data_IF_710763731117
#
_entry.id   IF_710763731117
#
_cell.length_a   1.000
_cell.length_b   1.000
_cell.length_c   1.000
_cell.angle_alpha   90.00
_cell.angle_beta   90.00
_cell.angle_gamma   90.00
#
_symmetry.space_group_name_H-M   'P 1'
#
loop_
_entity.id
_entity.type
_entity.pdbx_description
1 polymer ?
#
# COMPACT_ATOMS: atom_id res chain seq x y z
N UNK A 1 14.58 0.73 2.57
CA UNK A 1 13.59 1.71 2.44
C UNK A 1 12.09 1.98 3.31
N UNK A 2 11.88 0.54 3.55
CA UNK A 2 10.46 0.45 4.10
C UNK A 2 10.61 0.84 5.67
N UNK A 3 11.73 0.79 6.32
CA UNK A 3 12.51 0.96 7.71
C UNK A 3 12.56 2.76 7.57
N UNK A 4 13.05 3.34 6.56
CA UNK A 4 12.85 4.47 6.94
C UNK A 4 11.97 5.34 6.54
N UNK A 5 10.85 4.71 5.99
CA UNK A 5 9.53 4.90 5.73
C UNK A 5 8.55 5.15 7.25
N UNK A 6 9.14 3.98 8.25
CA UNK A 6 8.07 4.25 9.49
C UNK A 6 8.53 4.91 10.35
N UNK A 7 10.66 5.08 10.39
CA UNK A 7 10.87 6.40 11.01
C UNK A 7 10.95 7.51 10.87
N UNK A 8 10.62 8.13 9.07
CA UNK A 8 9.73 9.14 9.11
C UNK A 8 8.57 9.56 9.47
N UNK A 9 7.74 8.59 9.85
CA UNK A 9 6.55 9.31 10.49
C UNK A 9 6.38 8.93 12.43
N UNK A 10 7.71 8.67 12.42
CA UNK A 10 8.02 9.07 14.07
C UNK A 10 9.41 9.93 14.80
N UNK A 11 8.26 10.99 15.01
CA UNK A 11 9.00 12.41 14.97
C UNK A 11 9.53 12.41 16.38
N UNK A 12 9.18 11.68 17.15
CA UNK A 12 9.32 11.00 19.01
C UNK A 12 10.47 9.93 18.75
N UNK A 13 11.08 9.68 17.66
CA UNK A 13 12.07 8.55 17.74
C UNK A 13 13.56 9.45 16.74
N UNK A 14 13.39 9.93 15.87
CA UNK A 14 14.04 10.44 14.74
C UNK A 14 14.13 11.98 14.91
N UNK A 15 15.59 12.42 14.77
CA UNK A 15 15.68 13.85 14.31
C UNK A 15 14.87 14.21 13.45
N UNK A 16 14.68 15.64 13.25
CA UNK A 16 13.98 16.16 12.04
C UNK A 16 14.61 16.25 10.60
N UNK A 17 15.99 16.07 10.83
CA UNK A 17 16.95 16.37 9.56
C UNK A 17 16.87 14.76 9.25
N UNK A 18 17.11 13.62 9.94
CA UNK A 18 17.02 12.47 9.18
C UNK A 18 15.31 12.06 8.70
N UNK A 19 14.41 12.36 9.29
CA UNK A 19 13.22 12.45 8.77
C UNK A 19 12.85 13.33 7.58
N UNK A 20 13.34 14.06 7.25
CA UNK A 20 13.32 14.84 5.97
C UNK A 20 13.99 14.29 4.92
N UNK A 21 15.22 13.31 5.44
CA UNK A 21 15.71 12.87 4.05
C UNK A 21 15.82 11.41 4.29
N UNK A 22 14.75 10.62 5.32
CA UNK A 22 13.93 9.53 4.92
C UNK A 22 13.28 9.51 4.06
N UNK A 23 12.29 10.27 3.97
CA UNK A 23 11.01 11.05 3.71
C UNK A 23 11.33 10.91 2.33
N UNK A 24 11.93 11.56 1.53
CA UNK A 24 12.84 11.44 0.18
C UNK A 24 12.63 9.98 -0.80
N UNK A 25 13.14 8.64 0.48
CA UNK A 25 13.15 7.48 0.29
C UNK A 25 11.49 7.18 -0.05
N UNK A 26 10.18 7.56 -0.18
CA UNK A 26 9.41 7.04 -0.24
C UNK A 26 8.79 7.18 -1.77
N UNK A 27 9.31 7.78 -2.40
CA UNK A 27 8.86 8.42 -3.96
C UNK A 27 10.08 7.79 -4.91
N UNK A 28 10.84 7.40 -4.71
CA UNK A 28 11.54 7.01 -5.62
C UNK A 28 11.98 5.05 -6.10
N UNK A 29 11.51 4.85 -6.26
CA UNK A 29 11.63 3.05 -5.90
C UNK A 29 11.46 2.73 -7.60
N UNK A 30 12.80 3.06 -8.20
CA UNK A 30 12.88 2.58 -9.47
C UNK A 30 11.81 1.35 -10.17
N UNK A 31 10.91 1.78 -11.15
CA UNK A 31 10.61 0.60 -11.83
C UNK A 31 11.35 -0.95 -12.38
N UNK A 32 10.32 -1.89 -12.16
CA UNK A 32 10.64 -3.25 -12.46
C UNK A 32 10.47 -3.18 -14.21
N UNK A 33 11.28 -3.88 -14.59
CA UNK A 33 10.76 -3.56 -16.49
C UNK A 33 9.51 -4.69 -16.67
N UNK A 34 8.98 -4.25 -17.57
CA UNK A 34 7.70 -4.79 -17.71
C UNK A 34 7.72 -6.32 -17.89
N UNK A 35 8.88 -6.91 -18.68
CA UNK A 35 9.02 -8.04 -18.82
C UNK A 35 9.12 -9.09 -17.78
N UNK A 36 9.65 -8.28 -16.35
CA UNK A 36 10.13 -8.72 -15.08
C UNK A 36 7.97 -8.94 -14.71
N UNK A 37 7.88 -8.04 -14.70
CA UNK A 37 6.26 -7.66 -14.09
C UNK A 37 5.78 -8.84 -14.97
N UNK A 38 5.37 -9.01 -15.96
CA UNK A 38 4.63 -9.94 -16.88
C UNK A 38 5.25 -11.44 -16.16
N UNK A 39 6.31 -11.78 -15.90
CA UNK A 39 6.50 -13.08 -15.88
C UNK A 39 6.01 -13.43 -13.97
N UNK A 40 6.16 -12.00 -13.24
CA UNK A 40 5.43 -12.35 -11.77
C UNK A 40 4.08 -12.65 -11.43
N UNK A 41 3.35 -11.91 -13.13
CA UNK A 41 1.84 -11.91 -13.40
C UNK A 41 1.69 -13.40 -13.64
N UNK A 42 2.44 -13.38 -14.83
CA UNK A 42 2.26 -15.06 -15.28
C UNK A 42 2.59 -16.42 -13.69
N UNK A 43 3.58 -15.88 -13.57
CA UNK A 43 3.38 -16.94 -11.79
C UNK A 43 2.16 -17.06 -10.94
N UNK A 44 1.46 -15.80 -10.62
CA UNK A 44 0.35 -15.71 -10.08
C UNK A 44 -0.83 -16.24 -10.68
N UNK A 45 -1.08 -15.80 -12.01
CA UNK A 45 -2.27 -16.05 -12.08
C UNK A 45 -2.65 -17.24 -13.53
N UNK A 46 -0.92 -18.43 -13.30
CA UNK A 46 -0.83 -19.08 -14.49
C UNK A 46 -0.26 -18.39 -15.76
N UNK A 47 -0.20 -19.48 -16.42
CA UNK A 47 0.47 -19.30 -18.21
C UNK A 47 -0.27 -18.81 -19.23
N UNK A 48 -1.87 -19.12 -19.07
CA UNK A 48 -2.78 -18.77 -19.64
C UNK A 48 -3.78 -16.98 -19.57
N UNK A 49 -2.67 -16.27 -18.16
CA UNK A 49 -2.63 -15.06 -17.76
C UNK A 49 -3.19 -14.09 -19.11
N UNK A 50 -2.44 -13.95 -20.48
CA UNK A 50 -3.12 -13.10 -21.59
C UNK A 50 -4.24 -13.15 -22.10
N UNK A 51 -4.66 -14.58 -22.20
CA UNK A 51 -6.08 -14.85 -22.70
C UNK A 51 -7.35 -13.62 -21.31
N UNK A 52 -6.67 -13.32 -19.89
CA UNK A 52 -7.57 -12.85 -19.32
C UNK A 52 -7.90 -11.38 -19.41
N UNK A 53 -6.61 -10.87 -20.43
CA UNK A 53 -6.32 -9.32 -20.72
C UNK A 53 -7.00 -8.72 -21.92
N UNK A 54 -7.40 -7.86 -22.33
CA UNK A 54 -7.39 -7.36 -23.69
C UNK A 54 -5.78 -6.71 -23.96
N UNK A 55 -5.49 -6.03 -22.75
CA UNK A 55 -3.95 -5.22 -22.46
C UNK A 55 -3.75 -4.74 -21.30
N UNK A 56 -2.61 -4.42 -21.34
CA UNK A 56 -1.81 -4.64 -20.21
C UNK A 56 -0.78 -3.41 -20.44
N UNK A 57 -1.14 -2.15 -20.09
CA UNK A 57 -0.07 -0.97 -20.01
C UNK A 57 0.95 -1.29 -19.64
N UNK A 58 2.42 -1.17 -20.33
CA UNK A 58 3.76 -1.73 -20.22
C UNK A 58 4.59 -0.56 -18.52
N UNK A 59 3.70 0.91 -19.13
CA UNK A 59 4.14 1.90 -18.25
C UNK A 59 3.28 1.93 -16.74
N UNK A 60 3.89 1.36 -15.65
CA UNK A 60 3.60 1.45 -14.19
C UNK A 60 2.62 2.63 -14.39
N UNK A 61 1.84 2.53 -13.26
CA UNK A 61 0.99 3.48 -12.66
C UNK A 61 1.56 4.08 -11.34
N UNK A 62 2.18 3.02 -10.59
CA UNK A 62 2.82 3.36 -9.58
C UNK A 62 4.13 2.33 -9.17
N UNK A 63 5.42 2.44 -8.64
CA UNK A 63 6.21 1.47 -8.20
C UNK A 63 6.50 2.13 -6.40
N UNK A 64 6.33 0.64 -6.31
CA UNK A 64 6.68 1.01 -4.43
C UNK A 64 7.67 -0.15 -4.50
N UNK A 65 8.38 -0.26 -2.98
CA UNK A 65 9.03 -0.88 -2.30
C UNK A 65 8.77 -2.70 -2.48
N UNK A 66 7.84 -2.64 -2.71
CA UNK A 66 7.42 -4.28 -2.81
C UNK A 66 6.40 -4.90 -3.68
N UNK A 67 5.75 -3.67 -4.16
CA UNK A 67 5.28 -3.83 -5.34
C UNK A 67 4.99 -2.68 -6.43
N UNK A 68 5.00 -3.38 -7.46
CA UNK A 68 4.38 -2.55 -8.87
C UNK A 68 3.31 -2.66 -9.60
N UNK A 69 2.46 -1.46 -9.50
CA UNK A 69 0.68 -0.95 -10.10
C UNK A 69 0.72 -1.12 -12.09
N UNK A 70 0.14 -2.02 -12.81
CA UNK A 70 0.12 -1.44 -13.89
C UNK A 70 -1.62 -1.40 -13.85
N UNK A 71 -2.09 -0.45 -15.03
CA UNK A 71 -3.64 -0.31 -15.61
C UNK A 71 -3.78 -1.59 -16.79
N UNK A 72 -4.60 -2.51 -16.87
CA UNK A 72 -5.27 -3.50 -17.42
C UNK A 72 -6.61 -3.03 -18.15
N UNK A 73 -6.88 -3.94 -18.97
CA UNK A 73 -8.51 -4.07 -19.52
C UNK A 73 -8.53 -5.70 -19.67
N UNK A 74 -9.18 -5.85 -18.89
CA UNK A 74 -9.90 -7.32 -19.00
C UNK A 74 -10.58 -7.94 -20.21
N UNK A 75 -10.72 -9.11 -20.60
CA UNK A 75 -11.40 -9.35 -21.91
C UNK A 75 -12.62 -9.12 -21.94
N UNK A 76 -13.52 -8.65 -20.60
CA UNK A 76 -14.75 -8.60 -20.57
C UNK A 76 -14.75 -7.01 -20.70
N UNK A 77 -13.79 -6.40 -20.73
CA UNK A 77 -13.77 -4.51 -20.83
C UNK A 77 -14.14 -3.91 -19.32
N UNK A 78 -13.37 -4.63 -18.20
CA UNK A 78 -13.24 -3.66 -17.30
C UNK A 78 -12.15 -2.98 -17.02
N UNK A 79 -12.16 -2.14 -16.73
CA UNK A 79 -10.68 -1.59 -16.37
C UNK A 79 -9.83 -1.66 -14.81
N UNK A 80 -9.12 -2.28 -14.72
CA UNK A 80 -8.67 -2.31 -13.60
C UNK A 80 -6.65 -2.06 -13.76
N UNK A 81 -6.36 -2.69 -12.51
CA UNK A 81 -5.44 -2.01 -11.73
C UNK A 81 -4.50 -3.83 -11.37
N UNK A 82 -3.43 -3.54 -11.70
CA UNK A 82 -2.81 -4.65 -11.37
C UNK A 82 -1.54 -4.94 -10.16
N UNK A 83 -1.67 -4.70 -8.87
CA UNK A 83 -0.72 -4.43 -8.12
C UNK A 83 0.12 -6.01 -8.12
N UNK A 84 1.07 -6.43 -8.70
CA UNK A 84 2.14 -7.70 -8.64
C UNK A 84 3.38 -7.12 -7.92
N UNK A 85 3.98 -7.84 -6.97
CA UNK A 85 4.52 -8.41 -5.48
C UNK A 85 5.98 -8.58 -6.83
N UNK A 86 6.85 -7.70 -6.17
CA UNK A 86 8.18 -7.82 -6.84
C UNK A 86 8.82 -9.03 -6.24
N UNK A 87 9.89 -9.41 -7.58
CA UNK A 87 10.09 -11.34 -7.42
C UNK A 87 11.53 -10.49 -5.96
N UNK A 88 11.49 -12.12 -5.42
CA UNK A 88 12.70 -12.09 -4.42
C UNK A 88 12.18 -11.20 -3.45
N UNK A 89 11.18 -10.36 -3.03
CA UNK A 89 11.02 -9.17 -1.46
C UNK A 89 11.04 -10.48 -0.47
N UNK A 90 10.38 -11.54 -0.21
CA UNK A 90 10.49 -12.42 0.47
C UNK A 90 11.37 -12.75 0.71
N UNK A 91 12.70 -13.32 0.44
CA UNK A 91 14.19 -13.22 0.60
C UNK A 91 14.79 -12.29 1.25
N UNK A 92 15.04 -10.95 0.30
CA UNK A 92 15.46 -9.53 0.49
C UNK A 92 14.93 -9.12 1.72
N UNK A 93 13.86 -9.16 2.46
CA UNK A 93 12.92 -8.84 3.40
C UNK A 93 13.36 -9.55 5.13
N UNK A 94 13.65 -10.95 4.32
CA UNK A 94 13.97 -11.58 5.79
C UNK A 94 15.68 -11.71 6.28
N UNK A 95 16.24 -11.64 4.84
CA UNK A 95 17.78 -10.93 5.04
C UNK A 95 18.23 -9.84 6.09
N UNK A 96 17.19 -8.58 5.82
CA UNK A 96 17.40 -7.64 6.12
C UNK A 96 16.79 -7.48 7.52
N UNK A 97 15.98 -8.14 8.06
CA UNK A 97 15.30 -8.82 9.52
C UNK A 97 16.66 -9.36 10.45
N UNK A 98 17.23 -10.07 9.40
CA UNK A 98 18.66 -11.01 10.40
C UNK A 98 19.41 -10.15 10.87
N UNK A 99 19.91 -9.45 9.68
CA UNK A 99 20.65 -8.40 10.23
C UNK A 99 20.34 -7.30 10.71
N UNK A 100 18.89 -7.06 11.06
CA UNK A 100 18.02 -5.78 12.68
C UNK A 100 18.44 -6.79 13.21
N UNK A 101 17.85 -7.78 13.54
CA UNK A 101 17.87 -8.73 14.67
C UNK A 101 19.32 -9.23 15.68
N UNK A 102 19.87 -8.82 15.05
CA UNK A 102 21.34 -9.19 14.89
C UNK A 102 22.23 -7.48 15.63
N UNK A 103 21.88 -6.52 15.09
CA UNK A 103 22.20 -5.03 15.69
C UNK A 103 21.47 -4.82 16.79
N UNK A 104 20.07 -4.87 16.71
CA UNK A 104 19.20 -5.46 17.93
C UNK A 104 20.11 -5.47 19.20
N UNK A 105 20.22 -6.91 18.94
CA UNK A 105 20.58 -7.67 19.79
C UNK A 105 22.41 -7.29 20.43
N UNK A 106 23.08 -6.55 19.58
CA UNK A 106 24.40 -6.12 19.83
C UNK A 106 24.43 -4.74 20.39
N UNK A 107 23.22 -4.28 19.72
CA UNK A 107 22.78 -2.92 20.79
C UNK A 107 22.13 -3.02 22.18
N UNK A 108 21.64 -4.09 22.25
CA UNK A 108 20.79 -4.16 24.00
C UNK A 108 22.22 -4.64 25.14
N UNK A 109 23.09 -5.79 24.25
CA UNK A 109 24.12 -6.09 24.97
C UNK A 109 25.29 -4.60 25.32
N UNK A 110 25.76 -3.86 24.61
CA UNK A 110 27.05 -2.97 24.69
C UNK A 110 26.00 -1.82 25.17
N UNK A 111 24.56 -1.22 25.48
CA UNK A 111 24.37 -0.05 25.88
C UNK A 111 22.94 -0.38 27.01
N UNK A 112 23.72 0.22 28.11
CA UNK A 112 22.77 -0.19 29.43
C UNK A 112 21.28 0.71 29.06
N UNK A 113 20.88 1.94 28.93
CA UNK A 113 19.55 1.93 28.86
C UNK A 113 19.03 1.69 27.12
N UNK A 114 19.49 0.82 26.37
CA UNK A 114 19.14 0.45 24.95
C UNK A 114 17.82 -0.83 25.57
N UNK A 115 17.84 -1.94 26.89
CA UNK A 115 17.01 -2.74 27.60
C UNK A 115 15.50 -2.06 27.65
N UNK A 116 15.88 -0.51 28.02
CA UNK A 116 14.27 0.38 28.07
C UNK A 116 13.65 0.24 26.80
N UNK A 117 14.05 0.40 25.79
CA UNK A 117 13.22 0.51 24.47
C UNK A 117 12.97 -1.01 23.93
N UNK A 118 13.71 -2.02 24.41
CA UNK A 118 13.43 -3.39 23.86
C UNK A 118 13.78 -3.72 22.66
N UNK A 119 15.11 -3.36 21.70
CA UNK A 119 15.13 -3.15 20.38
C UNK A 119 14.59 -4.20 19.48
N UNK A 120 15.06 -5.37 20.30
CA UNK A 120 14.54 -6.79 19.42
C UNK A 120 13.02 -6.92 19.49
N UNK A 121 11.81 -6.04 20.33
CA UNK A 121 10.74 -6.49 20.41
C UNK A 121 10.29 -5.16 19.25
N UNK A 122 11.12 -4.11 18.96
CA UNK A 122 11.22 -3.14 17.76
C UNK A 122 11.14 -3.99 16.20
N UNK A 123 12.27 -4.78 16.26
CA UNK A 123 12.40 -5.22 15.24
C UNK A 123 11.86 -6.18 14.60
N UNK A 124 10.61 -7.07 15.86
CA UNK A 124 9.76 -8.09 15.71
C UNK A 124 8.06 -7.25 15.32
N UNK A 125 8.14 -6.36 15.84
CA UNK A 125 6.75 -5.42 15.31
C UNK A 125 7.59 -4.98 14.17
N UNK A 126 8.36 -4.36 13.68
CA UNK A 126 8.88 -4.37 12.18
C UNK A 126 8.65 -5.51 10.70
N UNK A 127 8.94 -6.69 11.60
CA UNK A 127 8.57 -7.65 10.81
C UNK A 127 7.59 -8.34 10.38
N UNK A 128 7.00 -8.90 11.68
CA UNK A 128 5.33 -8.28 12.01
C UNK A 128 4.48 -7.58 10.73
N UNK A 129 4.95 -6.09 10.48
CA UNK A 129 4.57 -5.29 9.83
C UNK A 129 4.61 -5.23 8.32
N UNK A 130 5.77 -5.71 8.06
CA UNK A 130 6.49 -5.95 6.65
C UNK A 130 6.42 -7.70 6.18
N UNK A 131 5.59 -8.81 6.96
CA UNK A 131 5.08 -9.82 6.76
C UNK A 131 3.56 -9.78 6.31
N UNK A 132 2.91 -9.09 6.65
CA UNK A 132 1.30 -7.96 6.44
C UNK A 132 1.22 -7.65 5.32
N UNK A 133 2.10 -6.52 5.23
CA UNK A 133 2.55 -5.67 3.73
C UNK A 133 2.81 -6.84 2.26
N UNK A 134 3.15 -7.93 2.71
CA UNK A 134 3.64 -8.76 1.62
C UNK A 134 2.58 -9.91 1.36
N UNK A 135 1.54 -9.78 2.31
CA UNK A 135 0.25 -10.79 2.16
C UNK A 135 -0.45 -9.64 1.40
N UNK A 136 -0.54 -10.10 0.19
CA UNK A 136 -1.65 -9.48 -0.72
C UNK A 136 -3.01 -10.19 -0.69
N UNK A 137 -3.46 -11.68 -0.15
CA UNK A 137 -4.73 -12.15 0.38
C UNK A 137 -5.11 -11.42 1.65
N UNK A 138 -4.29 -10.49 2.77
CA UNK A 138 -4.31 -10.17 3.51
C UNK A 138 -5.31 -8.56 3.25
N UNK A 139 -4.38 -7.98 2.11
CA UNK A 139 -4.52 -6.69 1.91
C UNK A 139 -6.11 -6.78 0.54
N UNK A 140 -6.31 -8.08 -0.01
CA UNK A 140 -7.71 -8.11 -0.51
C UNK A 140 -8.71 -8.61 0.23
N UNK A 141 -8.49 -9.15 1.57
CA UNK A 141 -9.64 -9.46 2.47
C UNK A 141 -10.23 -7.60 3.36
N UNK A 142 -9.13 -7.37 3.72
CA UNK A 142 -9.22 -5.52 3.77
C UNK A 142 -10.02 -4.80 2.63
N UNK A 143 -9.64 -4.59 1.17
CA UNK A 143 -10.27 -4.45 0.54
C UNK A 143 -12.09 -4.54 0.46
N UNK A 144 -12.48 -5.79 0.23
CA UNK A 144 -13.53 -6.28 0.53
C UNK A 144 -14.41 -5.50 2.04
N UNK A 145 -13.60 -5.77 2.99
CA UNK A 145 -14.43 -5.27 4.35
C UNK A 145 -14.69 -3.74 4.23
N UNK A 146 -13.75 -3.25 3.89
CA UNK A 146 -13.92 -2.12 3.44
C UNK A 146 -15.33 -1.27 2.48
N UNK A 147 -15.14 -2.33 1.60
CA UNK A 147 -16.05 -2.09 0.34
C UNK A 147 -17.62 -2.23 0.79
N UNK A 148 -17.87 -3.48 2.55
CA UNK A 148 -18.61 -3.44 2.55
C UNK A 148 -19.47 -2.75 3.69
N UNK A 149 -17.89 -1.87 4.28
CA UNK A 149 -18.39 -0.68 5.50
C UNK A 149 -18.66 0.24 4.27
N UNK A 150 -18.17 0.85 3.65
CA UNK A 150 -19.10 1.35 2.84
C UNK A 150 -20.01 1.78 1.42
N UNK A 151 -20.55 0.49 1.38
CA UNK A 151 -21.52 0.46 0.21
C UNK A 151 -22.21 1.11 0.51
N UNK A 152 -22.55 1.79 -0.63
CA UNK A 152 -23.42 3.03 -1.03
C UNK A 152 -23.17 4.69 -0.16
N UNK A 153 -21.73 4.63 0.22
CA UNK A 153 -21.40 5.75 0.83
C UNK A 153 -21.26 6.90 -0.10
N UNK A 154 -21.92 8.29 0.23
CA UNK A 154 -21.94 9.31 -0.42
C UNK A 154 -20.69 9.82 -0.42
N UNK A 155 -19.56 9.43 0.58
CA UNK A 155 -18.38 10.43 1.13
C UNK A 155 -17.23 9.67 0.27
N UNK A 156 -17.32 8.33 0.92
CA UNK A 156 -16.07 7.75 0.66
C UNK A 156 -16.25 6.32 -1.09
N UNK A 157 -15.30 5.84 -1.31
CA UNK A 157 -15.58 4.82 -2.80
C UNK A 157 -14.02 4.16 -2.18
N UNK A 158 -14.52 3.22 -2.86
CA UNK A 158 -14.14 2.10 -2.19
C UNK A 158 -13.47 1.06 -3.55
N UNK A 159 -12.30 0.81 -3.84
CA UNK A 159 -11.94 0.34 -5.36
C UNK A 159 -12.88 -1.44 -5.17
N UNK A 160 -13.71 -2.05 -6.24
CA UNK A 160 -14.01 -3.08 -6.57
C UNK A 160 -13.13 -3.91 -6.37
N UNK A 161 -13.02 -5.00 -5.61
CA UNK A 161 -12.00 -6.18 -5.72
C UNK A 161 -12.21 -7.52 -6.78
N UNK A 162 -11.13 -7.74 -7.28
CA UNK A 162 -11.66 -8.91 -8.61
C UNK A 162 -11.14 -10.03 -7.84
N UNK A 163 -12.07 -11.03 -6.98
CA UNK A 163 -11.30 -12.12 -6.80
C UNK A 163 -10.52 -13.09 -7.49
N UNK A 164 -11.53 -13.18 -8.66
CA UNK A 164 -10.91 -14.15 -9.52
C UNK A 164 -9.64 -14.02 -9.98
N UNK A 165 -9.21 -12.80 -10.32
CA UNK A 165 -7.92 -12.09 -10.66
C UNK A 165 -7.21 -11.89 -9.47
N UNK A 166 -7.15 -12.66 -8.37
CA UNK A 166 -6.28 -12.62 -6.82
C UNK A 166 -5.66 -13.82 -6.61
N UNK A 167 -4.56 -13.29 -6.01
CA UNK A 167 -3.17 -14.50 -5.38
C UNK A 167 -2.51 -13.91 -4.78
N UNK A 168 -1.50 -14.88 -4.12
CA UNK A 168 -0.94 -14.71 -2.90
C UNK A 168 0.46 -13.55 -3.65
N UNK A 169 0.65 -13.49 -4.93
CA UNK A 169 1.46 -12.31 -5.32
C UNK A 169 0.79 -11.16 -6.47
N UNK A 170 -0.86 -11.07 -6.87
CA UNK A 170 -1.15 -10.45 -7.01
C UNK A 170 -3.25 -10.16 -6.59
N UNK A 171 -2.68 -8.74 -6.70
CA UNK A 171 -3.74 -7.74 -6.71
C UNK A 171 -4.69 -7.37 -7.71
N UNK A 172 -5.80 -7.45 -8.12
CA UNK A 172 -6.83 -7.14 -9.10
C UNK A 172 -8.23 -6.31 -8.85
N UNK A 173 -8.00 -5.21 -8.50
CA UNK A 173 -9.17 -4.19 -8.66
C UNK A 173 -9.60 -3.64 -9.76
N UNK A 174 -10.41 -2.74 -8.84
CA UNK A 174 -11.17 -1.30 -10.17
C UNK A 174 -9.99 -0.36 -9.90
N UNK A 175 -10.23 0.26 -11.39
CA UNK A 175 -9.05 1.12 -11.71
C UNK A 175 -10.02 2.45 -11.38
N UNK A 176 -9.38 3.68 -10.63
CA UNK A 176 -10.25 4.79 -10.37
C UNK A 176 -9.73 5.58 -11.19
N UNK A 177 -10.52 6.11 -12.10
CA UNK A 177 -10.14 7.50 -12.63
C UNK A 177 -10.57 8.55 -11.50
N UNK A 178 -9.38 8.97 -10.89
CA UNK A 178 -9.05 10.41 -9.53
C UNK A 178 -7.92 10.81 -9.88
N UNK A 179 -8.01 12.01 -9.34
CA UNK A 179 -7.19 13.18 -9.19
C UNK A 179 -5.74 12.30 -7.80
N UNK A 180 -5.08 12.75 -7.61
CA UNK A 180 -4.36 13.04 -5.96
C UNK A 180 -4.90 13.99 -5.53
N UNK A 181 -5.46 13.91 -3.96
CA UNK A 181 -6.42 14.85 -3.21
C UNK A 181 -5.21 16.00 -3.21
N UNK A 182 -3.77 15.53 -3.09
CA UNK A 182 -2.94 16.84 -3.20
C UNK A 182 -3.10 17.50 -4.14
N UNK A 183 -3.26 16.81 -5.75
CA UNK A 183 -3.30 17.73 -6.89
C UNK A 183 -5.03 18.44 -7.49
N UNK A 184 -5.74 18.25 -6.41
CA UNK A 184 -7.13 18.17 -6.72
C UNK A 184 -7.37 20.20 -6.58
N UNK A 185 -7.10 20.82 -7.78
CA UNK A 185 -7.47 21.94 -8.36
C UNK A 185 -8.85 23.02 -7.85
N UNK A 186 -9.20 23.62 -8.49
CA UNK A 186 -10.62 24.30 -9.02
C UNK A 186 -11.80 23.43 -9.66
N UNK A 187 -11.04 22.84 -10.12
CA UNK A 187 -12.47 21.74 -10.42
C UNK A 187 -12.86 20.99 -9.00
N UNK A 188 -12.53 21.03 -8.13
CA UNK A 188 -13.07 19.93 -6.88
C UNK A 188 -13.36 21.11 -5.73
N UNK A 189 -14.46 20.80 -4.69
CA UNK A 189 -14.65 21.18 -3.72
C UNK A 189 -14.23 20.71 -2.95
N UNK A 190 -12.71 21.41 -2.19
CA UNK A 190 -11.97 20.97 -1.26
C UNK A 190 -12.65 21.14 0.14
N UNK A 191 -13.79 21.77 0.69
CA UNK A 191 -14.25 21.52 2.06
C UNK A 191 -15.07 20.30 2.15
N UNK A 192 -16.06 20.12 0.85
CA UNK A 192 -16.70 18.74 0.91
C UNK A 192 -15.62 17.46 0.78
N UNK A 193 -14.41 17.53 -0.04
CA UNK A 193 -13.31 16.60 0.33
C UNK A 193 -12.87 16.32 1.39
N UNK A 194 -12.69 17.74 2.38
CA UNK A 194 -11.91 17.60 3.29
C UNK A 194 -12.89 16.89 4.35
N UNK A 195 -14.47 17.48 4.64
CA UNK A 195 -15.22 16.62 5.46
C UNK A 195 -15.41 15.30 5.11
N UNK A 196 -15.59 14.97 3.91
CA UNK A 196 -15.53 13.25 3.54
C UNK A 196 -14.78 12.22 3.81
N UNK A 197 -13.31 13.11 3.99
CA UNK A 197 -12.55 12.46 4.92
C UNK A 197 -12.54 12.11 5.92
N UNK A 198 -12.74 13.33 6.74
CA UNK A 198 -12.67 12.96 7.97
C UNK A 198 -14.02 12.48 8.67
N UNK A 199 -15.51 12.33 7.76
CA UNK A 199 -16.00 11.59 8.24
C UNK A 199 -15.89 10.19 8.17
N UNK A 200 -15.13 9.66 6.90
CA UNK A 200 -15.02 8.08 6.75
C UNK A 200 -13.80 8.34 7.55
N UNK A 201 -12.69 8.94 8.36
CA UNK A 201 -12.14 8.38 9.68
C UNK A 201 -13.04 7.75 11.03
N UNK A 202 -13.67 9.39 10.84
CA UNK A 202 -14.95 9.04 12.30
C UNK A 202 -15.45 7.83 12.12
N UNK A 203 -16.24 7.49 11.22
CA UNK A 203 -17.05 6.12 10.69
C UNK A 203 -15.94 4.44 11.16
N UNK A 204 -14.66 5.10 10.41
CA UNK A 204 -13.38 3.41 10.46
C UNK A 204 -13.91 3.86 11.76
N UNK A 205 -13.42 4.40 12.54
CA UNK A 205 -12.69 4.24 13.99
C UNK A 205 -14.10 3.90 14.90
N UNK A 206 -14.89 4.69 14.91
CA UNK A 206 -15.94 4.52 16.14
C UNK A 206 -17.35 4.03 15.83
N UNK A 207 -17.35 3.87 14.13
CA UNK A 207 -18.85 2.68 13.91
C UNK A 207 -18.18 1.20 13.47
N UNK A 208 -16.99 1.35 12.82
CA UNK A 208 -16.65 0.05 12.24
C UNK A 208 -15.97 -0.71 12.95
N UNK A 209 -14.80 0.15 14.13
CA UNK A 209 -13.50 -0.65 15.17
C UNK A 209 -12.97 -1.09 13.74
N UNK A 210 -12.82 -0.45 12.85
CA UNK A 210 -11.47 -1.05 11.74
C UNK A 210 -11.10 0.22 10.83
N UNK A 211 -10.23 0.94 10.85
CA UNK A 211 -9.98 1.70 9.90
C UNK A 211 -8.21 1.54 9.20
N UNK A 212 -8.50 2.41 8.07
CA UNK A 212 -7.00 2.52 7.29
C UNK A 212 -5.91 3.14 8.39
N UNK A 213 -5.09 2.45 8.24
CA UNK A 213 -3.63 2.53 9.10
C UNK A 213 -2.74 3.71 8.43
N UNK A 214 -2.65 3.53 7.50
CA UNK A 214 -1.70 4.96 6.34
C UNK A 214 -2.83 5.82 5.52
N UNK A 215 -3.49 6.38 6.03
CA UNK A 215 -4.04 7.62 5.49
C UNK A 215 -2.89 8.64 4.55
N UNK A 216 -1.47 8.59 3.78
CA UNK A 216 -1.08 9.03 3.17
C UNK A 216 -1.70 9.29 2.10
N UNK A 217 -1.77 11.11 1.64
CA UNK A 217 -2.33 11.35 0.80
C UNK A 217 -1.84 11.10 -0.86
N UNK A 218 -0.55 10.18 -1.32
CA UNK A 218 -0.55 9.44 -2.23
C UNK A 218 -1.71 8.04 -2.60
N UNK A 219 -2.25 7.76 -0.96
CA UNK A 219 -3.31 6.70 -1.05
C UNK A 219 -4.89 7.19 -1.57
N UNK A 220 -5.08 8.44 -1.68
CA UNK A 220 -6.21 9.21 -1.71
C UNK A 220 -6.34 9.99 -2.88
N UNK A 221 -7.64 9.40 -3.49
CA UNK A 221 -8.42 10.18 -5.12
C UNK A 221 -9.16 10.99 -4.26
N UNK A 222 -9.35 12.16 -5.25
CA UNK A 222 -10.72 13.11 -5.38
C UNK A 222 -11.03 12.50 -6.86
N UNK A 223 -12.25 12.15 -6.64
CA UNK A 223 -13.38 11.64 -7.56
C UNK A 223 -14.05 12.95 -8.43
N UNK A 224 -14.31 13.34 -9.22
CA UNK A 224 -15.38 13.95 -10.09
C UNK A 224 -16.49 14.48 -9.27
N UNK A 225 -16.81 14.09 -8.71
CA UNK A 225 -18.42 14.00 -8.01
C UNK A 225 -17.98 14.73 -6.44
N UNK A 226 -16.81 14.41 -6.43
CA UNK A 226 -16.09 15.20 -5.01
C UNK A 226 -16.18 14.00 -4.22
N UNK A 227 -16.51 12.30 -4.11
CA UNK A 227 -16.21 11.30 -2.90
C UNK A 227 -14.67 11.66 -3.29
N UNK A 228 -14.38 10.89 -1.97
CA UNK A 228 -12.95 10.14 -1.85
C UNK A 228 -12.64 8.90 -2.27
N UNK A 229 -11.71 8.35 -2.94
CA UNK A 229 -11.48 7.08 -3.09
C UNK A 229 -10.46 6.70 -2.46
N UNK A 230 -10.32 5.36 -1.60
CA UNK A 230 -9.26 5.29 -0.48
C UNK A 230 -8.20 4.22 -1.26
N UNK A 231 -7.17 4.06 -1.36
CA UNK A 231 -6.45 3.07 -1.83
C UNK A 231 -5.25 2.34 -0.85
N UNK A 232 -4.69 1.26 -1.68
CA UNK A 232 -3.63 0.51 -0.71
C UNK A 232 -4.46 0.04 0.80
N UNK A 233 -5.04 -1.25 0.69
CA UNK A 233 -5.49 -1.51 2.04
C UNK A 233 -4.36 -2.24 2.83
N UNK A 234 -2.89 -2.47 2.49
CA UNK A 234 -2.31 -3.22 3.21
C UNK A 234 -1.97 -3.04 4.58
N UNK A 235 -2.55 -1.88 5.26
CA UNK A 235 -2.28 -1.60 6.76
C UNK A 235 -3.96 -1.12 7.24
N UNK A 236 -4.14 -1.90 8.35
CA UNK A 236 -5.86 -1.77 8.93
C UNK A 236 -6.21 -2.10 10.30
#
# INVERSE_FOLDING_TARGET
>A
VKFGQILSSRPDIAPKAWIDELSRLQDNVSPMPFEVFAVELARGLGKDHAALFRSISEAPLASASIAQVHRAVTKDGREVVLKVRRPGIKENVRADMDILYYLALALQATVEEAGIYNPTGIVAEFEKAMNAEMDFAHEARNVRRFGENFAGSAALYIPKLHPDLCRENVICMEFIDGVKITEAGDGYDREKLGTHILEGAFKQVYEDGFFHADPHPGNILALKDNRVALLDFGQV
#
